data_IF_596028969571
#
_entry.id   IF_596028969571
#
_cell.length_a   1.000
_cell.length_b   1.000
_cell.length_c   1.000
_cell.angle_alpha   90.00
_cell.angle_beta   90.00
_cell.angle_gamma   90.00
#
_symmetry.space_group_name_H-M   'P 1'
#
loop_
_entity.id
_entity.type
_entity.pdbx_description
1 polymer ?
#
# COMPACT_ATOMS: atom_id res chain seq x y z
N UNK A 1 -10.33 -4.77 -3.30
CA UNK A 1 -9.21 -4.73 -3.59
C UNK A 1 -8.78 -2.54 -3.75
N UNK A 2 -8.49 -2.09 -2.24
CA UNK A 2 -8.75 -0.64 -2.28
C UNK A 2 -8.08 0.33 -3.43
N UNK A 3 -8.90 -0.05 -4.35
CA UNK A 3 -8.64 1.08 -5.66
C UNK A 3 -9.57 2.28 -5.50
N UNK A 4 -8.10 3.45 -5.09
CA UNK A 4 -8.18 5.18 -5.29
C UNK A 4 -7.71 5.43 -6.73
N UNK A 5 -8.94 5.72 -7.15
CA UNK A 5 -8.89 6.37 -8.79
C UNK A 5 -8.72 7.85 -8.63
N UNK A 6 -7.52 8.50 -8.57
CA UNK A 6 -7.38 10.11 -8.68
C UNK A 6 -7.67 10.83 -10.17
N UNK A 7 -8.30 10.67 -10.43
CA UNK A 7 -8.81 11.49 -11.60
C UNK A 7 -8.27 13.00 -11.48
N UNK A 8 -7.36 13.73 -12.53
CA UNK A 8 -6.63 14.59 -12.48
C UNK A 8 -6.95 15.38 -13.87
N UNK A 9 -7.49 16.44 -13.87
CA UNK A 9 -7.62 16.87 -15.39
C UNK A 9 -6.55 17.76 -15.26
N UNK A 10 -5.47 17.64 -16.68
CA UNK A 10 -4.30 18.68 -16.76
C UNK A 10 -4.44 18.69 -18.26
N UNK A 11 -4.27 20.73 -17.88
CA UNK A 11 -3.85 20.95 -19.39
C UNK A 11 -2.37 20.96 -20.51
N UNK A 12 -1.36 20.68 -19.67
CA UNK A 12 -0.42 20.44 -20.16
C UNK A 12 0.11 18.72 -20.53
N UNK A 13 0.32 18.42 -21.42
CA UNK A 13 0.55 17.21 -22.21
C UNK A 13 1.87 16.88 -21.51
N UNK A 14 2.86 18.14 -21.72
CA UNK A 14 4.24 17.74 -20.79
C UNK A 14 4.42 17.94 -19.57
N UNK A 15 3.71 18.31 -18.59
CA UNK A 15 3.11 17.57 -17.09
C UNK A 15 2.92 15.82 -17.43
N UNK A 16 2.03 15.38 -18.38
CA UNK A 16 1.46 14.11 -17.96
C UNK A 16 2.82 13.68 -18.48
N UNK A 17 3.44 13.69 -19.06
CA UNK A 17 4.56 12.80 -19.95
C UNK A 17 5.64 12.94 -18.62
N UNK A 18 5.90 14.41 -17.82
CA UNK A 18 6.67 14.00 -17.15
C UNK A 18 6.22 13.11 -15.72
N UNK A 19 5.01 12.92 -15.39
CA UNK A 19 4.92 12.28 -14.27
C UNK A 19 4.73 10.95 -14.68
N UNK A 20 4.45 10.59 -16.16
CA UNK A 20 5.07 9.26 -16.48
C UNK A 20 6.04 8.43 -16.33
N UNK A 21 7.18 9.25 -16.92
CA UNK A 21 8.38 9.17 -16.87
C UNK A 21 8.62 9.23 -15.54
N UNK A 22 8.39 9.96 -14.66
CA UNK A 22 8.88 9.51 -12.86
C UNK A 22 8.09 8.46 -12.78
N UNK A 23 6.83 8.10 -13.11
CA UNK A 23 6.52 6.37 -12.43
C UNK A 23 7.48 5.60 -13.35
N UNK A 24 7.71 5.18 -14.47
CA UNK A 24 8.87 4.48 -14.67
C UNK A 24 10.29 4.56 -13.97
N UNK A 25 10.47 5.84 -13.96
CA UNK A 25 11.70 6.02 -13.16
C UNK A 25 12.02 5.31 -11.78
N UNK A 26 10.67 5.95 -11.12
CA UNK A 26 10.55 4.93 -9.74
C UNK A 26 10.29 3.64 -9.90
N UNK A 27 9.13 2.69 -10.72
CA UNK A 27 9.57 1.26 -10.97
C UNK A 27 10.93 0.95 -11.11
N UNK A 28 11.57 1.24 -12.12
CA UNK A 28 13.45 0.83 -12.23
C UNK A 28 14.12 0.90 -11.25
N UNK A 29 13.70 1.92 -10.61
CA UNK A 29 14.22 2.11 -9.29
C UNK A 29 13.94 0.88 -8.17
N UNK A 30 12.84 0.46 -8.12
CA UNK A 30 12.20 -0.62 -7.36
C UNK A 30 13.36 -1.54 -7.58
N UNK A 31 13.05 -1.95 -8.88
CA UNK A 31 13.62 -3.58 -9.38
C UNK A 31 14.61 -4.19 -9.40
N UNK A 32 15.45 -2.53 -9.02
CA UNK A 32 17.28 -2.70 -8.36
C UNK A 32 17.46 -3.39 -7.45
N UNK A 33 16.32 -2.80 -6.37
CA UNK A 33 16.54 -3.43 -4.79
C UNK A 33 16.55 -4.87 -4.92
N UNK A 34 17.78 -5.25 -4.33
CA UNK A 34 17.95 -6.78 -3.90
C UNK A 34 16.51 -7.67 -3.67
N UNK A 35 16.08 -8.67 -3.87
CA UNK A 35 15.12 -9.06 -3.05
C UNK A 35 14.91 -9.54 -1.69
N UNK A 36 16.12 -9.44 -1.03
CA UNK A 36 16.17 -9.14 0.22
C UNK A 36 16.05 -8.17 1.20
N UNK A 37 16.50 -7.20 0.67
CA UNK A 37 16.35 -5.72 1.18
C UNK A 37 14.57 -5.50 0.89
N UNK A 38 14.08 -5.68 -0.21
CA UNK A 38 12.88 -5.43 -0.30
C UNK A 38 12.21 -5.71 0.55
N UNK A 39 11.84 -7.57 0.55
CA UNK A 39 11.81 -8.01 1.95
C UNK A 39 11.99 -7.55 3.49
N UNK A 40 12.97 -7.09 3.59
CA UNK A 40 13.83 -6.60 5.24
C UNK A 40 12.95 -5.60 5.31
N UNK A 41 12.51 -4.36 4.06
CA UNK A 41 12.02 -3.13 4.40
C UNK A 41 10.33 -3.70 4.55
N UNK A 42 9.89 -4.63 4.93
CA UNK A 42 8.86 -4.79 5.70
C UNK A 42 8.67 -4.77 7.23
N UNK A 43 9.52 -4.60 8.02
CA UNK A 43 9.79 -4.24 8.71
C UNK A 43 9.99 -2.67 9.35
N UNK A 44 10.66 -1.87 8.38
CA UNK A 44 10.46 -0.45 8.12
C UNK A 44 9.34 0.13 7.51
N UNK A 45 9.23 1.64 8.63
CA UNK A 45 8.21 2.83 7.51
C UNK A 45 8.62 3.83 7.20
N UNK A 46 9.20 4.11 5.75
CA UNK A 46 9.20 5.22 5.43
C UNK A 46 8.33 5.82 5.04
N UNK A 47 8.09 7.35 5.43
CA UNK A 47 7.35 8.31 5.24
C UNK A 47 8.30 9.57 4.59
N UNK A 48 7.47 9.92 3.38
CA UNK A 48 7.55 10.85 2.52
C UNK A 48 6.89 12.03 3.00
N UNK A 49 6.99 13.19 3.59
CA UNK A 49 6.15 13.89 4.02
C UNK A 49 6.54 15.42 3.49
N UNK A 50 5.74 16.73 3.75
CA UNK A 50 5.91 17.89 3.43
C UNK A 50 5.49 18.86 4.74
N UNK A 51 6.25 18.78 5.79
CA UNK A 51 5.41 20.01 6.72
C UNK A 51 5.34 21.35 6.27
N UNK A 52 3.88 21.48 5.95
CA UNK A 52 3.66 22.82 5.68
C UNK A 52 4.69 23.89 5.10
N UNK A 53 4.60 23.65 3.93
CA UNK A 53 5.79 24.24 3.29
C UNK A 53 6.87 24.50 3.67
N UNK A 54 7.30 23.37 4.36
CA UNK A 54 9.09 23.33 4.25
C UNK A 54 9.64 22.11 3.90
N UNK A 55 10.94 22.10 3.25
CA UNK A 55 11.21 21.27 2.38
C UNK A 55 10.85 19.53 2.67
N UNK A 56 10.41 19.06 1.40
CA UNK A 56 10.02 17.42 2.11
C UNK A 56 11.12 16.91 2.46
N UNK A 57 10.79 15.70 3.64
CA UNK A 57 11.41 15.17 4.53
C UNK A 57 11.54 13.48 4.24
N UNK A 58 11.97 12.89 3.98
CA UNK A 58 12.38 11.59 4.24
C UNK A 58 12.70 10.89 5.98
N UNK A 59 11.55 10.02 6.56
CA UNK A 59 11.63 9.87 7.91
C UNK A 59 11.50 8.45 7.84
N UNK A 60 12.22 7.81 8.65
CA UNK A 60 12.54 6.28 8.53
C UNK A 60 12.09 5.42 10.42
N UNK A 61 11.48 4.83 9.81
CA UNK A 61 11.25 4.14 11.70
C UNK A 61 10.97 2.50 11.37
N UNK A 62 10.13 1.38 12.20
CA UNK A 62 10.20 0.55 12.00
C UNK A 62 8.23 0.11 12.15
N UNK A 63 8.05 -0.77 11.90
CA UNK A 63 6.97 -1.38 11.98
C UNK A 63 7.17 -1.59 13.30
N UNK A 64 5.72 -1.51 14.42
CA UNK A 64 6.04 -2.11 15.46
C UNK A 64 4.53 -3.13 15.29
N UNK A 65 3.95 -2.84 14.74
CA UNK A 65 2.35 -3.70 14.90
C UNK A 65 1.19 -3.78 13.62
N UNK A 66 0.70 -5.10 13.35
CA UNK A 66 -0.29 -5.13 12.44
C UNK A 66 -1.56 -5.54 12.91
N UNK A 67 -2.94 -5.36 12.84
CA UNK A 67 -3.65 -6.10 13.18
C UNK A 67 -5.01 -5.97 11.72
N UNK A 68 -5.36 -6.96 11.53
CA UNK A 68 -6.52 -7.27 10.86
C UNK A 68 -7.62 -6.91 11.41
N UNK A 69 -8.44 -5.83 10.71
CA UNK A 69 -9.84 -5.13 11.60
C UNK A 69 -11.10 -5.90 10.22
N UNK A 70 -11.92 -6.89 10.82
CA UNK A 70 -13.16 -7.14 10.72
C UNK A 70 -14.29 -6.25 11.06
N UNK A 71 -15.12 -5.54 10.78
CA UNK A 71 -15.96 -5.09 10.73
C UNK A 71 -17.17 -5.58 11.25
N UNK A 72 -17.36 -6.64 10.19
CA UNK A 72 -18.94 -7.45 10.20
C UNK A 72 -18.62 -8.90 9.74
N UNK A 73 -19.27 -10.18 10.16
CA UNK A 73 -19.26 -11.73 10.31
C UNK A 73 -18.97 -11.53 8.73
N UNK A 74 -19.81 -11.26 7.91
CA UNK A 74 -19.68 -11.04 6.25
C UNK A 74 -18.11 -10.83 5.75
N UNK A 75 -17.62 -9.81 6.07
CA UNK A 75 -16.44 -9.29 6.28
C UNK A 75 -15.42 -10.66 6.53
N UNK A 76 -15.43 -11.18 7.43
CA UNK A 76 -14.88 -12.32 7.81
C UNK A 76 -15.12 -13.67 7.20
N UNK A 77 -16.33 -13.83 6.39
CA UNK A 77 -16.75 -15.01 6.00
C UNK A 77 -16.22 -14.58 4.40
N UNK A 78 -16.21 -13.23 4.11
CA UNK A 78 -15.55 -12.89 2.34
C UNK A 78 -13.87 -13.26 2.41
N UNK A 79 -13.74 -12.70 3.17
CA UNK A 79 -12.09 -12.75 3.37
C UNK A 79 -11.53 -14.23 4.22
N UNK A 80 -12.25 -15.32 4.74
CA UNK A 80 -11.97 -16.81 4.50
C UNK A 80 -11.63 -17.43 3.24
N UNK A 81 -13.42 -16.79 2.63
CA UNK A 81 -13.86 -17.49 0.85
C UNK A 81 -12.82 -17.05 0.18
N UNK A 82 -12.27 -15.59 -0.13
CA UNK A 82 -11.43 -15.16 -0.70
C UNK A 82 -9.84 -15.95 -0.84
N UNK A 83 -9.36 -15.90 0.98
CA UNK A 83 -7.89 -16.85 1.11
C UNK A 83 -8.26 -18.06 0.95
N UNK A 84 -8.93 -18.97 1.02
CA UNK A 84 -9.21 -20.07 -0.15
C UNK A 84 -9.09 -20.30 -0.99
N UNK A 85 -9.59 -19.32 -2.13
CA UNK A 85 -9.71 -19.52 -3.46
C UNK A 85 -8.47 -19.20 -3.81
N UNK A 86 -8.09 -18.13 -3.53
CA UNK A 86 -6.30 -17.94 -3.40
C UNK A 86 -5.55 -18.98 -3.34
N UNK A 87 -5.70 -19.87 -2.08
CA UNK A 87 -4.56 -20.44 -2.10
C UNK A 87 -4.99 -22.01 -2.67
N UNK A 88 -6.42 -22.05 -3.76
CA UNK A 88 -6.69 -23.00 -4.64
C UNK A 88 -5.67 -22.49 -5.69
N UNK A 89 -6.15 -20.88 -6.06
CA UNK A 89 -5.45 -20.87 -7.38
C UNK A 89 -3.39 -21.04 -7.68
N UNK A 90 -3.40 -20.35 -6.39
CA UNK A 90 -1.91 -20.77 -6.21
C UNK A 90 -1.37 -21.91 -6.10
N UNK A 91 -1.60 -22.84 -6.01
CA UNK A 91 -1.36 -24.28 -5.84
C UNK A 91 -2.06 -24.81 -7.05
N UNK A 92 -2.39 -24.23 -7.79
CA UNK A 92 -2.92 -24.98 -9.22
C UNK A 92 -2.17 -23.86 -10.48
N UNK A 93 -0.83 -22.98 -10.19
CA UNK A 93 -0.98 -22.17 -10.67
C UNK A 93 -1.35 -21.11 -11.81
N UNK A 94 -2.41 -20.88 -10.91
CA UNK A 94 -4.03 -20.19 -11.85
C UNK A 94 -4.42 -18.79 -10.80
N UNK A 95 -3.16 -18.32 -10.42
CA UNK A 95 -3.53 -16.76 -10.03
C UNK A 95 -4.02 -15.95 -10.92
N UNK A 96 -4.04 -15.96 -11.91
CA UNK A 96 -4.81 -14.81 -12.97
C UNK A 96 -6.15 -15.01 -12.63
N UNK A 97 -6.29 -16.71 -13.28
CA UNK A 97 -8.19 -16.36 -12.31
C UNK A 97 -8.34 -16.06 -11.36
N UNK A 98 -7.78 -16.38 -10.40
CA UNK A 98 -8.57 -15.64 -9.16
C UNK A 98 -8.49 -14.09 -9.43
N UNK A 99 -7.44 -13.35 -10.05
CA UNK A 99 -7.67 -12.01 -9.79
C UNK A 99 -9.24 -11.52 -11.36
N UNK A 100 -9.20 -12.43 -12.22
CA UNK A 100 -10.25 -12.26 -13.01
C UNK A 100 -11.58 -12.70 -11.74
N UNK A 101 -11.89 -13.81 -11.06
CA UNK A 101 -13.03 -13.85 -10.22
C UNK A 101 -13.00 -12.30 -9.26
N UNK A 102 -11.93 -11.75 -9.00
CA UNK A 102 -12.24 -10.75 -8.06
C UNK A 102 -12.33 -9.71 -8.38
N UNK A 103 -12.01 -9.29 -9.32
CA UNK A 103 -12.35 -8.33 -10.26
C UNK A 103 -13.47 -7.86 -10.81
N UNK A 104 -14.82 -9.00 -11.03
CA UNK A 104 -16.00 -9.22 -11.00
C UNK A 104 -16.96 -8.70 -9.85
N UNK A 105 -16.45 -8.88 -8.02
CA UNK A 105 -16.49 -8.28 -7.18
C UNK A 105 -15.91 -7.09 -6.51
N UNK A 106 -16.16 -6.10 -7.19
CA UNK A 106 -15.17 -4.65 -6.99
C UNK A 106 -15.63 -4.16 -5.58
N UNK A 107 -16.87 -4.00 -5.01
CA UNK A 107 -17.20 -4.24 -3.64
C UNK A 107 -17.73 -5.00 -2.40
N UNK A 108 -17.30 -6.06 -2.58
CA UNK A 108 -17.14 -6.86 -1.86
C UNK A 108 -16.48 -6.78 -0.93
N UNK A 109 -17.67 -6.53 0.74
CA UNK A 109 -16.43 -5.97 1.51
C UNK A 109 -15.79 -7.13 2.40
N UNK A 110 -14.47 -6.60 2.34
CA UNK A 110 -13.15 -7.18 3.02
C UNK A 110 -12.82 -6.49 4.78
N UNK A 111 -12.23 -6.93 5.34
CA UNK A 111 -11.62 -6.77 6.52
C UNK A 111 -10.46 -5.52 5.54
N UNK A 112 -10.11 -4.72 7.08
CA UNK A 112 -8.74 -3.88 6.11
C UNK A 112 -7.81 -4.33 6.97
N UNK A 113 -6.33 -3.85 6.98
CA UNK A 113 -4.98 -3.96 8.13
C UNK A 113 -4.43 -2.55 8.30
N UNK A 114 -4.63 -2.25 9.76
CA UNK A 114 -3.88 -1.20 10.43
C UNK A 114 -2.63 -1.31 10.77
N UNK A 115 -1.44 -0.80 10.10
CA UNK A 115 -0.18 -0.73 10.48
C UNK A 115 -0.10 -0.02 11.73
N UNK A 116 0.73 -0.18 12.65
CA UNK A 116 1.67 0.77 13.46
C UNK A 116 2.97 0.65 13.46
N UNK A 117 3.24 1.88 13.48
CA UNK A 117 4.80 2.11 13.58
C UNK A 117 5.45 3.69 14.27
N UNK A 118 6.59 3.59 14.29
CA UNK A 118 7.45 4.51 15.65
C UNK A 118 8.07 5.61 14.55
N UNK A 119 7.78 6.16 13.30
CA UNK A 119 8.20 6.59 12.10
C UNK A 119 8.20 8.31 12.68
N UNK A 120 8.60 9.09 13.05
CA UNK A 120 8.41 10.49 13.07
C UNK A 120 7.92 11.39 12.00
N UNK A 121 6.91 11.77 12.45
CA UNK A 121 5.81 12.31 11.83
C UNK A 121 5.61 13.80 12.68
N UNK A 122 5.13 14.63 11.78
CA UNK A 122 4.15 16.24 12.33
C UNK A 122 3.15 16.64 11.83
N UNK A 123 2.60 17.63 12.22
CA UNK A 123 1.21 18.21 11.71
C UNK A 123 1.69 18.13 10.19
N UNK A 124 0.66 18.14 9.23
CA UNK A 124 1.05 18.55 7.93
C UNK A 124 1.42 16.87 7.18
N UNK A 125 1.15 15.63 8.02
CA UNK A 125 2.18 14.59 7.41
C UNK A 125 0.61 13.69 6.81
N UNK A 126 -0.56 14.27 7.60
CA UNK A 126 -1.20 13.55 7.21
C UNK A 126 -1.59 13.63 5.68
N UNK A 127 -1.84 12.06 4.99
CA UNK A 127 -2.02 11.91 3.50
C UNK A 127 -0.83 11.83 3.11
N UNK A 128 0.62 11.52 3.98
CA UNK A 128 2.00 11.27 3.22
C UNK A 128 2.11 10.20 2.82
N UNK A 129 3.00 9.34 1.65
CA UNK A 129 3.07 8.36 1.24
C UNK A 129 4.02 7.53 2.30
N UNK A 130 3.48 6.17 3.01
CA UNK A 130 4.32 5.16 3.79
C UNK A 130 4.53 4.00 3.26
N UNK A 131 6.09 4.01 2.64
CA UNK A 131 6.14 2.21 1.80
C UNK A 131 6.99 1.76 3.09
N UNK A 132 6.57 0.28 3.06
CA UNK A 132 6.21 -0.53 3.94
C UNK A 132 6.85 -2.23 3.45
N UNK A 133 7.75 -2.03 1.93
CA UNK A 133 8.08 -2.94 1.77
C UNK A 133 7.68 -3.81 0.97
N UNK A 134 5.55 -3.33 0.63
CA UNK A 134 4.92 -4.31 0.54
C UNK A 134 4.82 -4.59 -0.88
N UNK A 135 4.49 -5.38 -1.72
CA UNK A 135 4.69 -5.55 -3.34
C UNK A 135 3.27 -6.14 -3.63
N UNK A 136 2.82 -5.94 -4.76
CA UNK A 136 1.95 -6.26 -5.01
C UNK A 136 2.01 -6.90 -6.99
N UNK A 137 1.74 -8.15 -7.04
CA UNK A 137 2.19 -8.97 -8.51
C UNK A 137 1.05 -8.09 -9.41
N UNK A 138 0.97 -7.45 -10.48
CA UNK A 138 0.31 -7.08 -11.24
C UNK A 138 0.86 -7.02 -12.60
N UNK A 139 0.06 -8.40 -13.56
CA UNK A 139 0.69 -8.50 -14.60
C UNK A 139 2.27 -9.19 -14.52
N UNK A 140 2.97 -9.60 -14.00
CA UNK A 140 3.63 -10.75 -13.65
C UNK A 140 5.02 -9.48 -13.45
N UNK A 141 4.48 -8.24 -12.70
CA UNK A 141 5.53 -7.17 -12.47
C UNK A 141 5.17 -6.88 -10.87
N UNK A 142 6.59 -6.92 -10.60
CA UNK A 142 6.29 -6.29 -9.07
C UNK A 142 6.43 -4.91 -8.29
N UNK A 143 4.86 -3.92 -8.33
CA UNK A 143 4.85 -3.11 -7.99
C UNK A 143 4.65 -3.13 -6.81
N UNK A 144 5.51 -2.04 -5.77
CA UNK A 144 5.89 -1.18 -4.60
C UNK A 144 4.28 -0.46 -4.35
N UNK A 145 2.89 -0.43 -3.58
CA UNK A 145 2.11 0.17 -3.26
C UNK A 145 2.43 0.45 -1.73
N UNK A 146 2.43 2.64 -2.12
CA UNK A 146 2.42 3.52 -0.55
C UNK A 146 1.24 3.07 -0.24
N UNK A 147 1.22 3.09 1.03
CA UNK A 147 0.26 3.58 1.31
C UNK A 147 -0.01 4.55 2.77
N UNK A 148 -1.14 5.06 2.23
CA UNK A 148 -1.29 6.65 3.38
C UNK A 148 -1.22 6.80 4.56
N UNK A 149 -0.65 7.76 5.31
CA UNK A 149 -0.26 7.78 6.54
C UNK A 149 -1.93 8.76 7.06
N UNK A 150 -2.53 7.90 8.35
CA UNK A 150 -3.75 7.88 8.68
C UNK A 150 -3.85 9.52 9.89
N UNK A 151 -2.66 8.72 10.74
CA UNK A 151 -2.50 9.83 12.31
C UNK A 151 -1.58 8.91 13.13
N UNK A 152 -2.05 9.65 14.06
CA UNK A 152 -1.63 8.94 15.27
C UNK A 152 -2.55 8.33 16.27
N UNK A 153 -1.98 7.17 16.74
CA UNK A 153 -3.23 6.21 17.35
C UNK A 153 -2.79 7.01 18.94
N UNK A 154 -3.71 7.58 19.78
CA UNK A 154 -3.87 7.78 21.12
C UNK A 154 -4.14 6.18 22.01
N UNK A 155 -4.29 5.38 21.35
CA UNK A 155 -4.33 4.82 22.29
C UNK A 155 -3.03 3.46 22.65
N UNK A 156 -2.95 3.09 20.84
CA UNK A 156 -1.31 2.41 21.20
C UNK A 156 -0.08 3.38 20.96
N UNK A 157 -0.50 4.56 21.07
CA UNK A 157 1.13 5.26 21.14
C UNK A 157 1.92 5.41 19.74
N UNK A 158 1.54 4.94 18.40
CA UNK A 158 1.92 5.01 17.50
C UNK A 158 1.29 5.66 16.28
N UNK A 159 2.05 6.27 15.16
CA UNK A 159 1.61 6.21 13.71
C UNK A 159 0.93 5.14 13.24
N UNK A 160 0.00 5.31 12.37
CA UNK A 160 -0.87 4.41 11.75
C UNK A 160 -0.97 4.38 10.30
N UNK A 161 -1.26 3.36 9.54
CA UNK A 161 -1.74 3.51 8.28
C UNK A 161 -2.98 2.58 8.24
N UNK A 162 -3.66 2.46 6.69
CA UNK A 162 -4.17 1.69 6.72
C UNK A 162 -3.82 0.44 5.55
N UNK A 163 -4.27 -0.25 4.67
CA UNK A 163 -3.80 -1.26 3.58
C UNK A 163 -4.96 -2.33 3.20
#
# INVERSE_FOLDING_TARGET
>A
MDYTMFSCYVHSKDLVKLVENLHVRRQYAWERIPPQIRQASTAYAIVISHPHGLAKKISFGKVIDREMRCRTDEERRNFALIRSLYEICAKAHALERFAAYFAVFPDLPIPYTITWYNTATCKGSSGAPVYMGNTVIKNQVEIKQPHTHSGFDQIKGYNNCFT
#
